data_IF_750412570450
#
_entry.id   IF_750412570450
#
_cell.length_a   1.000
_cell.length_b   1.000
_cell.length_c   1.000
_cell.angle_alpha   90.00
_cell.angle_beta   90.00
_cell.angle_gamma   90.00
#
_symmetry.space_group_name_H-M   'P 1'
#
loop_
_entity.id
_entity.type
_entity.pdbx_description
1 polymer ?
#
# COMPACT_ATOMS: atom_id res chain seq x y z
N UNK A 39 28.98 -16.86 -5.30
CA UNK A 39 29.36 -15.61 -6.05
C UNK A 39 28.32 -15.30 -7.14
N UNK A 40 27.19 -14.78 -6.71
CA UNK A 40 25.96 -14.60 -7.53
C UNK A 40 25.55 -13.14 -7.40
N UNK A 41 25.29 -12.39 -8.51
CA UNK A 41 24.85 -10.99 -8.41
C UNK A 41 23.41 -10.96 -7.87
N UNK A 42 22.88 -9.80 -7.50
CA UNK A 42 21.61 -9.80 -6.74
C UNK A 42 20.51 -10.26 -7.67
N UNK A 43 20.42 -9.67 -8.86
CA UNK A 43 19.25 -9.97 -9.73
C UNK A 43 19.17 -11.49 -9.96
N UNK A 44 20.23 -12.26 -9.73
CA UNK A 44 20.25 -13.73 -9.96
C UNK A 44 19.99 -14.50 -8.63
N UNK A 45 20.08 -13.84 -7.47
CA UNK A 45 20.07 -14.51 -6.14
C UNK A 45 18.63 -14.81 -5.70
N UNK A 46 18.39 -15.94 -5.02
CA UNK A 46 17.02 -16.46 -4.72
C UNK A 46 16.79 -16.63 -3.22
N UNK A 47 17.84 -16.83 -2.44
CA UNK A 47 17.76 -17.14 -0.99
C UNK A 47 19.03 -16.65 -0.31
N UNK A 48 18.95 -16.48 1.02
CA UNK A 48 20.11 -16.23 1.92
C UNK A 48 21.32 -17.16 1.60
N UNK A 49 21.12 -18.32 0.96
CA UNK A 49 22.22 -19.28 0.65
C UNK A 49 23.10 -18.72 -0.48
N UNK A 50 22.57 -17.85 -1.35
CA UNK A 50 23.28 -17.32 -2.55
C UNK A 50 24.18 -16.08 -2.25
N UNK A 51 24.20 -15.59 -1.00
CA UNK A 51 24.89 -14.34 -0.59
C UNK A 51 26.13 -14.66 0.26
N UNK A 52 27.11 -13.78 0.27
CA UNK A 52 28.23 -13.89 1.22
C UNK A 52 27.73 -13.53 2.62
N UNK A 53 28.43 -13.97 3.67
CA UNK A 53 28.30 -13.35 4.99
C UNK A 53 28.06 -11.83 4.99
N UNK A 54 28.89 -11.03 4.30
CA UNK A 54 28.78 -9.55 4.47
C UNK A 54 27.41 -9.09 3.94
N UNK A 56 24.55 -11.19 3.75
CA UNK A 56 23.62 -11.75 4.71
C UNK A 56 23.39 -10.75 5.85
N UNK A 57 24.48 -10.27 6.47
CA UNK A 57 24.50 -9.37 7.64
C UNK A 57 23.87 -8.04 7.22
N UNK A 58 24.19 -7.56 6.01
CA UNK A 58 23.65 -6.27 5.50
C UNK A 58 22.13 -6.36 5.53
N UNK A 59 21.53 -7.42 4.98
CA UNK A 59 20.06 -7.48 4.82
C UNK A 59 19.41 -7.80 6.17
N UNK A 60 20.19 -8.31 7.14
CA UNK A 60 19.73 -8.56 8.52
C UNK A 60 19.42 -7.21 9.19
N UNK A 61 20.28 -6.22 9.00
CA UNK A 61 20.04 -4.85 9.51
C UNK A 61 18.85 -4.24 8.77
N UNK A 62 18.69 -4.55 7.49
CA UNK A 62 17.53 -3.99 6.73
C UNK A 62 16.27 -4.57 7.35
N UNK A 63 16.27 -5.87 7.59
CA UNK A 63 15.14 -6.61 8.19
C UNK A 63 14.82 -6.03 9.58
N UNK A 64 15.85 -5.66 10.37
CA UNK A 64 15.70 -5.01 11.70
C UNK A 64 15.02 -3.65 11.53
N UNK A 65 15.63 -2.76 10.77
CA UNK A 65 15.11 -1.42 10.40
C UNK A 65 13.59 -1.43 10.16
N UNK A 66 13.15 -2.41 9.38
CA UNK A 66 11.76 -2.54 8.87
C UNK A 66 10.80 -2.47 10.07
N UNK A 67 11.29 -2.89 11.24
CA UNK A 67 10.51 -3.18 12.46
C UNK A 67 10.65 -2.01 13.42
N UNK A 68 11.69 -1.19 13.28
CA UNK A 68 11.79 0.12 13.95
C UNK A 68 10.71 1.01 13.36
N UNK A 69 10.38 2.15 14.02
CA UNK A 69 9.38 3.09 13.52
C UNK A 69 10.09 4.24 12.79
N UNK A 70 9.61 4.50 11.57
CA UNK A 70 10.32 5.28 10.54
C UNK A 70 9.29 5.73 9.52
N UNK A 71 9.64 6.63 8.61
CA UNK A 71 8.76 6.93 7.45
C UNK A 71 8.82 5.72 6.51
N UNK A 72 7.80 4.88 6.54
CA UNK A 72 7.67 3.71 5.65
C UNK A 72 7.68 4.19 4.20
N UNK A 73 8.20 3.34 3.32
CA UNK A 73 8.19 3.58 1.87
C UNK A 73 7.27 2.57 1.25
N UNK A 74 6.38 3.04 0.39
CA UNK A 74 5.30 2.24 -0.23
C UNK A 74 5.17 2.64 -1.71
N UNK A 75 4.46 1.84 -2.48
CA UNK A 75 3.96 2.30 -3.79
C UNK A 75 3.03 1.27 -4.40
N UNK A 76 2.45 1.69 -5.53
CA UNK A 76 1.70 0.81 -6.46
C UNK A 76 2.64 0.39 -7.58
N UNK A 77 3.14 -0.84 -7.51
CA UNK A 77 4.10 -1.48 -8.44
C UNK A 77 3.38 -2.16 -9.62
N UNK A 78 3.49 -1.55 -10.80
CA UNK A 78 2.96 -2.11 -12.06
C UNK A 78 4.03 -2.82 -12.88
N UNK A 79 3.62 -3.74 -13.76
CA UNK A 79 4.46 -4.53 -14.71
C UNK A 79 5.38 -5.44 -13.91
N UNK A 80 4.86 -6.11 -12.89
CA UNK A 80 5.69 -7.00 -12.05
C UNK A 80 5.84 -8.38 -12.71
N UNK A 81 7.02 -8.71 -13.24
CA UNK A 81 7.26 -9.96 -14.00
C UNK A 81 8.34 -10.84 -13.36
N UNK A 82 9.38 -10.25 -12.76
CA UNK A 82 10.54 -11.00 -12.24
C UNK A 82 11.31 -11.75 -13.33
N UNK A 83 11.36 -11.22 -14.56
CA UNK A 83 11.69 -12.00 -15.78
C UNK A 83 13.17 -11.84 -16.16
N UNK A 84 13.82 -10.80 -15.69
CA UNK A 84 15.29 -10.74 -15.72
C UNK A 84 15.78 -9.89 -16.86
N UNK A 85 16.98 -9.36 -16.69
CA UNK A 85 17.64 -8.36 -17.58
C UNK A 85 17.22 -7.00 -17.01
N UNK A 86 15.91 -6.69 -16.93
CA UNK A 86 15.45 -5.36 -16.40
C UNK A 86 15.05 -5.40 -14.90
N UNK A 87 15.83 -4.71 -14.06
CA UNK A 87 15.63 -4.55 -12.59
C UNK A 87 14.24 -3.99 -12.29
N UNK A 88 13.72 -3.10 -13.14
CA UNK A 88 12.38 -2.46 -13.04
C UNK A 88 11.22 -3.48 -12.87
N UNK A 89 11.41 -4.77 -13.16
CA UNK A 89 10.29 -5.76 -13.19
C UNK A 89 10.36 -6.69 -11.96
N UNK A 90 11.20 -6.31 -10.98
CA UNK A 90 11.58 -7.16 -9.83
C UNK A 90 11.26 -6.46 -8.49
N UNK A 91 10.49 -7.11 -7.63
CA UNK A 91 10.28 -6.59 -6.25
C UNK A 91 11.65 -6.53 -5.55
N UNK A 92 12.49 -7.55 -5.75
CA UNK A 92 13.73 -7.76 -4.96
C UNK A 92 14.78 -6.71 -5.32
N UNK A 94 13.89 -3.45 -5.82
CA UNK A 94 13.40 -2.16 -5.40
C UNK A 94 14.40 -1.56 -4.43
N UNK A 95 14.41 -0.24 -4.24
CA UNK A 95 15.19 0.37 -3.16
C UNK A 95 14.96 -0.36 -1.83
N UNK A 96 16.04 -0.58 -1.09
CA UNK A 96 16.06 -1.38 0.15
C UNK A 96 15.19 -0.70 1.22
N UNK A 97 14.87 0.58 1.05
CA UNK A 97 14.09 1.41 2.00
C UNK A 97 12.58 1.24 1.77
N UNK A 98 12.14 0.59 0.70
CA UNK A 98 10.70 0.26 0.50
C UNK A 98 10.29 -0.82 1.49
N UNK A 99 9.24 -0.57 2.30
CA UNK A 99 8.76 -1.50 3.37
C UNK A 99 7.73 -2.47 2.82
N UNK A 100 6.81 -1.99 1.99
CA UNK A 100 5.78 -2.85 1.38
C UNK A 100 5.22 -2.19 0.11
N UNK A 101 4.41 -2.93 -0.62
CA UNK A 101 4.00 -2.50 -1.97
C UNK A 101 2.62 -3.11 -2.25
N UNK A 102 1.85 -2.39 -3.05
CA UNK A 102 0.58 -2.86 -3.61
C UNK A 102 0.77 -3.14 -5.10
N UNK A 103 0.34 -4.32 -5.55
CA UNK A 103 0.53 -4.80 -6.94
C UNK A 103 -0.63 -4.30 -7.80
N UNK A 104 -0.42 -3.16 -8.45
CA UNK A 104 -1.29 -2.61 -9.51
C UNK A 104 -1.35 -3.60 -10.69
N UNK A 105 -2.49 -4.28 -10.83
CA UNK A 105 -2.87 -5.03 -12.03
C UNK A 105 -2.84 -6.53 -11.81
N UNK A 106 -1.88 -7.06 -11.04
CA UNK A 106 -1.70 -8.52 -10.92
C UNK A 106 -2.83 -9.08 -10.06
N UNK A 107 -3.34 -10.27 -10.40
CA UNK A 107 -4.58 -10.85 -9.82
C UNK A 107 -4.24 -12.24 -9.28
N UNK A 108 -3.88 -13.16 -10.16
CA UNK A 108 -3.48 -14.52 -9.78
C UNK A 108 -2.54 -15.08 -10.82
N UNK A 109 -2.61 -16.40 -11.03
CA UNK A 109 -1.81 -17.13 -12.03
C UNK A 109 -0.35 -16.61 -12.06
N UNK A 110 0.36 -16.55 -10.92
CA UNK A 110 1.78 -16.06 -10.84
C UNK A 110 2.75 -17.07 -11.50
N UNK A 111 3.77 -16.56 -12.22
CA UNK A 111 4.91 -17.34 -12.76
C UNK A 111 5.82 -17.82 -11.63
N UNK A 112 6.57 -18.90 -11.86
CA UNK A 112 7.60 -19.46 -10.95
C UNK A 112 8.65 -18.38 -10.60
N UNK A 113 8.89 -17.48 -11.57
CA UNK A 113 9.87 -16.35 -11.48
C UNK A 113 9.27 -15.20 -10.63
N UNK A 114 7.95 -14.99 -10.68
CA UNK A 114 7.22 -14.13 -9.73
C UNK A 114 7.31 -14.75 -8.33
N UNK A 115 6.94 -16.02 -8.19
CA UNK A 115 6.94 -16.70 -6.86
C UNK A 115 8.31 -16.51 -6.19
N UNK A 116 9.42 -16.58 -6.94
CA UNK A 116 10.83 -16.60 -6.45
C UNK A 116 11.31 -15.19 -6.04
N UNK A 117 10.96 -14.19 -6.86
CA UNK A 117 11.20 -12.74 -6.64
C UNK A 117 10.60 -12.40 -5.28
N UNK A 118 9.30 -12.66 -5.14
CA UNK A 118 8.52 -12.48 -3.90
C UNK A 118 9.20 -13.21 -2.73
N UNK A 119 9.65 -14.47 -2.91
CA UNK A 119 10.21 -15.26 -1.78
C UNK A 119 11.43 -14.50 -1.23
N UNK A 120 12.23 -13.90 -2.12
CA UNK A 120 13.50 -13.21 -1.78
C UNK A 120 13.16 -11.89 -1.08
N UNK A 121 12.32 -11.11 -1.76
CA UNK A 121 11.71 -9.86 -1.24
C UNK A 121 11.18 -10.05 0.18
N UNK A 122 10.48 -11.15 0.46
CA UNK A 122 9.88 -11.40 1.79
C UNK A 122 10.95 -11.81 2.79
N UNK A 123 11.75 -12.84 2.52
CA UNK A 123 12.59 -13.57 3.51
C UNK A 123 13.95 -12.88 3.78
N UNK A 124 14.50 -12.20 2.78
CA UNK A 124 15.88 -11.63 2.84
C UNK A 124 15.74 -10.12 3.06
N UNK A 125 15.08 -9.44 2.13
CA UNK A 125 14.58 -8.07 2.36
C UNK A 125 13.43 -8.23 3.34
N UNK A 126 13.02 -7.26 4.11
CA UNK A 126 11.89 -7.58 5.02
C UNK A 126 10.55 -7.29 4.38
N UNK A 127 10.43 -7.50 3.07
CA UNK A 127 9.44 -6.77 2.25
C UNK A 127 8.09 -7.47 2.26
N UNK A 128 7.02 -6.74 1.91
CA UNK A 128 5.64 -7.29 1.86
C UNK A 128 4.91 -6.81 0.61
N UNK A 129 4.20 -7.74 -0.03
CA UNK A 129 3.45 -7.45 -1.25
C UNK A 129 1.96 -7.72 -1.03
N UNK A 130 1.14 -6.75 -1.42
CA UNK A 130 -0.32 -6.78 -1.20
C UNK A 130 -1.04 -6.98 -2.53
N UNK A 131 -2.06 -7.81 -2.53
CA UNK A 131 -3.11 -7.72 -3.58
C UNK A 131 -3.84 -6.40 -3.40
N UNK A 132 -4.47 -5.91 -4.45
CA UNK A 132 -5.04 -4.56 -4.55
C UNK A 132 -5.97 -4.47 -5.73
N UNK A 133 -7.09 -3.77 -5.57
CA UNK A 133 -8.14 -3.54 -6.60
C UNK A 133 -9.32 -2.87 -5.92
N UNK A 134 -10.11 -2.15 -6.72
CA UNK A 134 -11.22 -1.27 -6.27
C UNK A 134 -12.30 -2.15 -5.66
N UNK A 135 -12.82 -1.75 -4.51
CA UNK A 135 -14.02 -2.41 -3.93
C UNK A 135 -15.20 -1.45 -4.04
N UNK A 136 -16.17 -1.95 -4.82
CA UNK A 136 -17.37 -1.27 -5.36
C UNK A 136 -18.52 -2.25 -5.16
N UNK A 137 -18.55 -3.35 -5.90
CA UNK A 137 -19.69 -4.32 -5.82
C UNK A 137 -19.24 -5.58 -5.08
N UNK A 138 -20.19 -6.31 -4.51
CA UNK A 138 -19.95 -7.53 -3.70
C UNK A 138 -19.02 -8.46 -4.49
N UNK A 139 -19.48 -8.97 -5.62
CA UNK A 139 -18.60 -9.70 -6.55
C UNK A 139 -17.76 -8.73 -7.34
N UNK A 140 -16.44 -8.74 -7.13
CA UNK A 140 -15.53 -7.83 -7.88
C UNK A 140 -14.20 -8.55 -8.07
N UNK A 141 -13.89 -8.97 -9.30
CA UNK A 141 -12.57 -9.51 -9.71
C UNK A 141 -12.40 -10.95 -9.21
N UNK A 142 -13.36 -11.54 -8.51
CA UNK A 142 -13.30 -12.98 -8.14
C UNK A 142 -14.54 -13.67 -8.70
N UNK A 143 -15.28 -12.97 -9.55
CA UNK A 143 -16.56 -13.49 -10.10
C UNK A 143 -16.17 -14.14 -11.43
N UNK A 144 -16.32 -15.49 -11.55
CA UNK A 144 -15.84 -16.22 -12.72
C UNK A 144 -16.63 -15.85 -13.99
N UNK A 145 -16.04 -16.15 -15.15
CA UNK A 145 -16.74 -16.29 -16.47
C UNK A 145 -17.28 -14.92 -16.92
N UNK A 146 -18.50 -14.93 -17.45
CA UNK A 146 -19.56 -13.93 -17.27
C UNK A 146 -20.76 -14.59 -16.60
N UNK A 147 -20.61 -14.96 -15.32
CA UNK A 147 -21.75 -15.31 -14.42
C UNK A 147 -22.16 -14.00 -13.73
N UNK A 148 -23.34 -13.98 -13.12
CA UNK A 148 -23.89 -12.79 -12.41
C UNK A 148 -23.22 -12.69 -11.01
N UNK A 149 -22.80 -11.49 -10.60
CA UNK A 149 -22.24 -11.22 -9.26
C UNK A 149 -23.27 -11.55 -8.17
N UNK A 150 -24.42 -10.88 -8.17
CA UNK A 150 -25.38 -11.00 -7.03
C UNK A 150 -25.84 -12.47 -7.02
N UNK A 151 -25.93 -13.12 -8.18
CA UNK A 151 -26.36 -14.54 -8.27
C UNK A 151 -25.25 -15.41 -7.66
N UNK A 152 -24.04 -15.27 -8.18
CA UNK A 152 -22.91 -16.16 -7.81
C UNK A 152 -22.67 -16.08 -6.30
N UNK A 153 -22.76 -14.86 -5.75
CA UNK A 153 -22.20 -14.58 -4.41
C UNK A 153 -23.27 -14.75 -3.33
N UNK A 154 -24.51 -14.29 -3.60
CA UNK A 154 -25.57 -14.12 -2.57
C UNK A 154 -26.34 -15.43 -2.38
N UNK A 155 -27.17 -15.87 -3.36
CA UNK A 155 -27.94 -17.15 -3.23
C UNK A 155 -26.98 -18.33 -3.43
N UNK A 156 -26.11 -18.25 -4.45
CA UNK A 156 -25.27 -19.38 -4.92
C UNK A 156 -24.14 -19.66 -3.92
N UNK A 157 -23.79 -18.71 -3.05
CA UNK A 157 -22.57 -18.78 -2.19
C UNK A 157 -22.89 -18.41 -0.73
N UNK A 158 -23.63 -17.32 -0.49
CA UNK A 158 -24.49 -17.20 0.71
C UNK A 158 -25.62 -18.18 0.57
N UNK A 159 -26.82 -17.90 1.07
CA UNK A 159 -28.00 -18.72 0.67
C UNK A 159 -29.25 -17.83 0.77
N UNK A 160 -29.22 -16.68 0.09
CA UNK A 160 -30.15 -15.56 0.29
C UNK A 160 -29.57 -14.59 1.31
N UNK A 161 -28.74 -15.06 2.25
CA UNK A 161 -28.08 -14.20 3.28
C UNK A 161 -26.97 -13.40 2.58
N UNK A 162 -27.33 -12.28 1.96
CA UNK A 162 -26.36 -11.31 1.36
C UNK A 162 -25.04 -11.33 2.14
N UNK A 163 -25.09 -11.37 3.47
CA UNK A 163 -23.92 -11.21 4.38
C UNK A 163 -23.09 -12.50 4.40
N UNK A 164 -23.69 -13.69 4.26
CA UNK A 164 -22.87 -14.93 4.20
C UNK A 164 -21.99 -14.86 2.92
N UNK A 165 -22.46 -14.12 1.91
CA UNK A 165 -21.80 -13.89 0.61
C UNK A 165 -20.69 -12.86 0.70
N UNK A 166 -20.85 -11.85 1.56
CA UNK A 166 -19.74 -10.91 1.89
C UNK A 166 -18.71 -11.71 2.69
N UNK A 167 -19.15 -12.43 3.72
CA UNK A 167 -18.28 -13.36 4.50
C UNK A 167 -17.53 -14.31 3.55
N UNK A 168 -18.23 -14.79 2.51
CA UNK A 168 -17.69 -15.71 1.48
C UNK A 168 -16.71 -14.99 0.55
N UNK A 169 -17.11 -13.86 -0.06
CA UNK A 169 -16.30 -13.02 -1.00
C UNK A 169 -14.97 -12.62 -0.39
N UNK A 170 -14.99 -12.28 0.89
CA UNK A 170 -13.79 -11.95 1.67
C UNK A 170 -12.93 -13.19 1.89
N UNK A 171 -13.55 -14.32 2.20
CA UNK A 171 -12.79 -15.55 2.54
C UNK A 171 -12.02 -15.99 1.29
N UNK A 172 -12.54 -15.63 0.11
CA UNK A 172 -12.01 -16.00 -1.22
C UNK A 172 -10.81 -15.11 -1.51
N UNK A 173 -10.91 -13.85 -1.14
CA UNK A 173 -9.76 -12.93 -1.22
C UNK A 173 -8.62 -13.56 -0.42
N UNK A 174 -8.86 -13.93 0.85
CA UNK A 174 -7.85 -14.55 1.75
C UNK A 174 -7.34 -15.82 1.11
N UNK A 175 -8.24 -16.73 0.73
CA UNK A 175 -7.85 -17.91 -0.07
C UNK A 175 -6.71 -17.48 -0.98
N UNK A 176 -7.02 -16.54 -1.87
CA UNK A 176 -6.26 -16.27 -3.11
C UNK A 176 -4.93 -15.59 -2.72
N UNK A 177 -4.89 -14.92 -1.58
CA UNK A 177 -3.67 -14.34 -0.95
C UNK A 177 -2.81 -15.49 -0.39
N UNK A 178 -3.43 -16.45 0.30
CA UNK A 178 -2.70 -17.54 1.03
C UNK A 178 -2.08 -18.46 -0.03
N UNK A 179 -2.74 -18.57 -1.19
CA UNK A 179 -2.38 -19.46 -2.32
C UNK A 179 -1.04 -19.03 -2.93
N UNK A 180 -0.75 -17.74 -2.98
CA UNK A 180 0.48 -17.20 -3.63
C UNK A 180 1.40 -16.66 -2.53
N UNK A 181 1.12 -17.02 -1.28
CA UNK A 181 1.76 -16.55 0.00
C UNK A 181 2.01 -15.03 0.02
N UNK A 182 1.13 -14.22 -0.57
CA UNK A 182 1.24 -12.73 -0.49
C UNK A 182 0.98 -12.25 0.96
N UNK A 183 1.29 -10.99 1.27
CA UNK A 183 1.33 -10.53 2.70
C UNK A 183 0.09 -9.72 3.04
N UNK A 184 -0.89 -9.60 2.14
CA UNK A 184 -2.23 -9.17 2.56
C UNK A 184 -3.00 -8.48 1.47
N UNK A 185 -3.83 -7.50 1.84
CA UNK A 185 -4.77 -6.87 0.89
C UNK A 185 -4.84 -5.37 1.12
N UNK A 186 -5.18 -4.69 0.04
CA UNK A 186 -5.30 -3.22 -0.07
C UNK A 186 -6.67 -2.95 -0.67
N UNK A 187 -7.60 -2.50 0.17
CA UNK A 187 -8.94 -2.08 -0.29
C UNK A 187 -8.81 -0.69 -0.93
N UNK A 188 -8.92 -0.59 -2.25
CA UNK A 188 -9.08 0.71 -2.96
C UNK A 188 -10.55 1.09 -2.80
N UNK A 189 -10.84 1.95 -1.82
CA UNK A 189 -12.23 2.37 -1.42
C UNK A 189 -12.50 3.80 -1.92
N UNK A 190 -13.36 3.94 -2.94
CA UNK A 190 -13.64 5.24 -3.61
C UNK A 190 -15.11 5.34 -4.01
N UNK A 191 -16.05 5.26 -3.04
CA UNK A 191 -17.43 5.67 -3.28
C UNK A 191 -17.32 7.19 -3.32
N UNK A 192 -18.20 7.87 -4.05
CA UNK A 192 -18.13 9.34 -4.08
C UNK A 192 -16.84 9.87 -4.69
N UNK A 193 -16.06 8.99 -5.32
CA UNK A 193 -15.31 9.33 -6.56
C UNK A 193 -15.79 8.39 -7.69
N UNK A 194 -17.07 8.03 -7.68
CA UNK A 194 -17.70 7.22 -8.73
C UNK A 194 -17.63 5.73 -8.46
N UNK A 195 -16.91 5.24 -7.47
CA UNK A 195 -16.81 3.75 -7.28
C UNK A 195 -17.70 3.30 -6.12
N UNK A 196 -18.98 3.61 -6.26
CA UNK A 196 -20.06 3.30 -5.30
C UNK A 196 -20.86 2.11 -5.80
N UNK A 197 -21.20 1.15 -4.93
CA UNK A 197 -21.84 -0.12 -5.37
C UNK A 197 -22.60 -0.82 -4.26
N UNK A 198 -22.66 -2.15 -4.31
CA UNK A 198 -23.46 -3.00 -3.39
C UNK A 198 -22.65 -3.31 -2.13
N UNK A 199 -21.49 -2.68 -1.99
CA UNK A 199 -20.65 -2.68 -0.76
C UNK A 199 -20.26 -1.23 -0.44
N UNK A 200 -19.70 -0.52 -1.41
CA UNK A 200 -19.13 0.83 -1.19
C UNK A 200 -20.28 1.82 -1.25
N UNK A 201 -20.33 2.70 -0.23
CA UNK A 201 -21.30 3.83 -0.09
C UNK A 201 -20.64 4.93 0.75
N UNK A 202 -21.36 6.03 0.92
CA UNK A 202 -20.90 7.32 1.49
C UNK A 202 -20.55 7.19 2.97
N UNK A 203 -21.03 6.15 3.67
CA UNK A 203 -21.20 6.18 5.15
C UNK A 203 -20.03 5.55 5.92
N UNK A 204 -19.89 5.95 7.17
CA UNK A 204 -18.97 5.36 8.16
C UNK A 204 -19.14 3.86 8.14
N UNK A 205 -18.02 3.14 8.17
CA UNK A 205 -17.99 1.66 8.29
C UNK A 205 -17.94 1.31 9.78
N UNK A 206 -19.03 0.70 10.24
CA UNK A 206 -19.35 0.36 11.65
C UNK A 206 -20.66 -0.41 11.63
N UNK A 207 -20.94 -1.28 12.61
CA UNK A 207 -22.24 -1.97 12.65
C UNK A 207 -23.42 -0.97 12.58
N UNK A 208 -23.16 0.28 12.95
CA UNK A 208 -24.15 1.38 13.10
C UNK A 208 -24.30 2.11 11.75
N UNK A 209 -23.36 1.93 10.82
CA UNK A 209 -23.41 2.55 9.47
C UNK A 209 -23.45 1.52 8.35
N UNK A 210 -22.35 1.31 7.66
CA UNK A 210 -22.21 0.32 6.57
C UNK A 210 -21.83 -1.02 7.18
N UNK A 211 -22.79 -1.79 7.68
CA UNK A 211 -22.47 -3.03 8.44
C UNK A 211 -21.89 -4.06 7.48
N UNK A 212 -22.07 -3.88 6.16
CA UNK A 212 -21.69 -4.91 5.16
C UNK A 212 -20.19 -4.76 4.94
N UNK A 214 -18.48 -3.62 7.14
CA UNK A 214 -17.90 -3.86 8.44
C UNK A 214 -17.55 -5.35 8.58
N UNK A 215 -18.44 -6.26 8.17
CA UNK A 215 -18.16 -7.72 8.39
C UNK A 215 -17.23 -8.19 7.25
N UNK A 216 -17.14 -7.39 6.19
CA UNK A 216 -16.13 -7.56 5.11
C UNK A 216 -14.74 -7.48 5.75
N UNK A 217 -14.42 -6.29 6.22
CA UNK A 217 -13.15 -5.95 6.92
C UNK A 217 -12.98 -6.86 8.14
N UNK A 218 -14.05 -7.15 8.85
CA UNK A 218 -14.00 -8.02 10.06
C UNK A 218 -13.45 -9.39 9.65
N UNK A 219 -13.91 -9.93 8.51
CA UNK A 219 -13.58 -11.30 8.02
C UNK A 219 -12.14 -11.36 7.49
N UNK A 220 -11.69 -10.34 6.77
CA UNK A 220 -10.26 -10.20 6.37
C UNK A 220 -9.38 -10.12 7.62
N UNK A 221 -9.63 -9.23 8.60
CA UNK A 221 -8.80 -9.16 9.82
C UNK A 221 -8.77 -10.52 10.51
N UNK A 222 -9.93 -11.17 10.70
CA UNK A 222 -10.03 -12.39 11.53
C UNK A 222 -9.01 -13.38 10.98
N UNK A 223 -8.86 -13.36 9.67
CA UNK A 223 -8.10 -14.40 8.95
C UNK A 223 -6.64 -13.99 8.84
N UNK A 224 -6.37 -12.83 8.26
CA UNK A 224 -4.96 -12.55 7.86
C UNK A 224 -4.24 -11.75 8.96
N UNK A 225 -4.92 -11.30 10.01
CA UNK A 225 -4.15 -10.68 11.12
C UNK A 225 -3.37 -11.74 11.93
N UNK A 226 -4.00 -12.82 12.42
CA UNK A 226 -3.24 -13.82 13.16
C UNK A 226 -2.17 -14.49 12.26
N UNK A 227 -2.19 -14.26 10.95
CA UNK A 227 -1.19 -14.87 10.02
C UNK A 227 0.02 -13.94 9.84
N UNK A 228 0.08 -12.83 10.57
CA UNK A 228 1.12 -11.79 10.41
C UNK A 228 0.91 -10.95 9.18
N UNK A 229 -0.18 -11.14 8.42
CA UNK A 229 -0.45 -10.34 7.18
C UNK A 229 -1.13 -9.00 7.51
N UNK A 231 -3.77 -5.70 6.51
CA UNK A 231 -4.93 -5.16 5.80
C UNK A 231 -4.78 -3.64 5.77
N UNK A 232 -5.24 -3.03 4.69
CA UNK A 232 -4.86 -1.64 4.32
C UNK A 232 -5.96 -1.08 3.41
N UNK A 234 -7.20 2.39 0.91
CA UNK A 234 -6.70 3.59 0.27
C UNK A 234 -7.85 4.32 -0.39
N UNK A 235 -7.67 5.62 -0.61
CA UNK A 235 -8.72 6.45 -1.22
C UNK A 235 -9.46 7.21 -0.16
N UNK A 236 -10.38 6.53 0.53
CA UNK A 236 -11.22 7.12 1.60
C UNK A 236 -11.15 6.28 2.86
N UNK A 237 -9.96 5.96 3.38
CA UNK A 237 -9.90 5.30 4.68
C UNK A 237 -10.59 6.14 5.79
N UNK A 238 -10.83 7.45 5.57
CA UNK A 238 -11.45 8.40 6.54
C UNK A 238 -12.88 7.93 6.92
N UNK A 239 -13.53 7.10 6.12
CA UNK A 239 -14.87 6.52 6.39
C UNK A 239 -14.77 5.36 7.39
N UNK A 240 -13.58 4.96 7.78
CA UNK A 240 -13.48 3.94 8.85
C UNK A 240 -14.01 4.54 10.17
N UNK A 241 -14.86 3.81 10.89
CA UNK A 241 -15.17 4.10 12.31
C UNK A 241 -13.89 3.96 13.14
N UNK A 242 -13.82 4.64 14.27
CA UNK A 242 -12.69 4.57 15.23
C UNK A 242 -12.36 3.08 15.45
N UNK A 243 -13.35 2.27 15.80
CA UNK A 243 -13.13 0.88 16.22
C UNK A 243 -12.65 0.07 15.03
N UNK A 244 -13.30 0.25 13.89
CA UNK A 244 -13.03 -0.52 12.66
C UNK A 244 -11.61 -0.15 12.17
N UNK A 245 -11.23 1.12 12.32
CA UNK A 245 -9.88 1.60 11.99
C UNK A 245 -8.81 0.73 12.71
N UNK A 246 -9.08 0.18 13.88
CA UNK A 246 -8.07 -0.64 14.59
C UNK A 246 -7.80 -1.93 13.80
N UNK A 247 -8.67 -2.28 12.87
CA UNK A 247 -8.53 -3.57 12.12
C UNK A 247 -7.75 -3.35 10.81
N UNK A 248 -7.39 -2.10 10.53
CA UNK A 248 -6.69 -1.67 9.29
C UNK A 248 -5.34 -1.04 9.62
N UNK A 249 -4.28 -1.56 9.01
CA UNK A 249 -2.89 -1.31 9.46
C UNK A 249 -2.42 0.04 8.92
N UNK A 250 -2.95 0.52 7.79
CA UNK A 250 -2.57 1.86 7.24
C UNK A 250 -3.73 2.50 6.50
N UNK A 251 -3.78 3.83 6.58
CA UNK A 251 -4.75 4.69 5.89
C UNK A 251 -3.98 5.35 4.75
N UNK A 252 -4.29 5.01 3.51
CA UNK A 252 -3.43 5.42 2.36
C UNK A 252 -4.22 6.40 1.51
N UNK A 253 -3.68 7.59 1.35
CA UNK A 253 -4.38 8.65 0.62
C UNK A 253 -3.62 8.94 -0.67
N UNK A 254 -4.39 9.17 -1.71
CA UNK A 254 -3.98 9.74 -3.00
C UNK A 254 -3.91 11.24 -2.84
N UNK A 255 -2.79 11.78 -2.35
CA UNK A 255 -2.53 13.25 -2.26
C UNK A 255 -1.90 13.76 -3.56
N UNK A 256 -2.46 13.39 -4.70
CA UNK A 256 -1.85 13.67 -6.02
C UNK A 256 -1.83 15.20 -6.30
N UNK A 257 -2.98 15.89 -6.25
CA UNK A 257 -3.10 17.26 -6.80
C UNK A 257 -3.15 18.34 -5.71
N UNK A 258 -2.84 17.98 -4.47
CA UNK A 258 -2.72 18.95 -3.37
C UNK A 258 -1.52 19.86 -3.63
N UNK A 259 -1.68 21.18 -3.55
CA UNK A 259 -0.62 22.13 -3.97
C UNK A 259 0.05 22.81 -2.77
N UNK A 260 -0.26 22.42 -1.51
CA UNK A 260 0.19 23.06 -0.23
C UNK A 260 0.23 22.06 0.93
N UNK A 261 1.17 22.23 1.84
CA UNK A 261 1.32 21.34 3.03
C UNK A 261 -0.03 21.29 3.73
N UNK A 262 -0.61 22.46 3.97
CA UNK A 262 -1.75 22.51 4.90
C UNK A 262 -2.98 21.95 4.20
N UNK A 263 -3.06 22.01 2.88
CA UNK A 263 -4.14 21.33 2.12
C UNK A 263 -3.98 19.80 2.18
N UNK A 264 -2.79 19.29 2.48
CA UNK A 264 -2.57 17.82 2.58
C UNK A 264 -2.98 17.37 3.99
N UNK A 265 -2.53 18.12 5.00
CA UNK A 265 -2.94 17.93 6.42
C UNK A 265 -4.46 17.94 6.50
N UNK A 266 -5.14 18.88 5.82
CA UNK A 266 -6.62 18.95 5.92
C UNK A 266 -7.22 17.63 5.46
N UNK A 267 -6.61 17.03 4.45
CA UNK A 267 -7.12 15.81 3.79
C UNK A 267 -7.00 14.61 4.74
N UNK A 268 -5.93 14.52 5.54
CA UNK A 268 -5.60 13.27 6.29
C UNK A 268 -5.85 13.45 7.78
N UNK A 269 -6.07 14.69 8.24
CA UNK A 269 -6.38 15.01 9.65
C UNK A 269 -7.80 14.56 10.00
N UNK A 270 -7.87 13.38 10.60
CA UNK A 270 -9.06 12.55 10.87
C UNK A 270 -8.87 11.88 12.23
N UNK A 271 -9.11 12.63 13.32
CA UNK A 271 -8.90 12.08 14.66
C UNK A 271 -9.93 10.98 14.98
N UNK A 272 -10.97 10.79 14.17
CA UNK A 272 -11.88 9.61 14.27
C UNK A 272 -11.10 8.29 14.08
N UNK A 273 -9.89 8.34 13.49
CA UNK A 273 -9.12 7.14 13.09
C UNK A 273 -8.06 6.87 14.15
N UNK A 274 -7.97 5.62 14.61
CA UNK A 274 -6.98 5.23 15.64
C UNK A 274 -5.62 5.62 15.08
N UNK A 275 -4.84 6.37 15.84
CA UNK A 275 -3.40 6.56 15.60
C UNK A 275 -3.14 7.05 14.18
N UNK A 276 -3.90 8.03 13.72
CA UNK A 276 -3.92 8.37 12.29
C UNK A 276 -2.58 8.90 11.75
N UNK A 277 -1.81 9.67 12.50
CA UNK A 277 -0.50 10.21 12.06
C UNK A 277 0.44 9.08 11.69
N UNK A 278 0.67 8.12 12.58
CA UNK A 278 1.70 7.07 12.35
C UNK A 278 1.20 5.99 11.40
N UNK A 279 -0.10 5.88 11.15
CA UNK A 279 -0.60 4.85 10.21
C UNK A 279 -0.99 5.47 8.87
N UNK A 280 -0.86 6.78 8.71
CA UNK A 280 -1.27 7.41 7.45
C UNK A 280 -0.10 7.40 6.46
N UNK A 281 -0.38 7.02 5.23
CA UNK A 281 0.60 7.07 4.10
C UNK A 281 0.04 8.05 3.07
N UNK A 282 0.86 9.00 2.63
CA UNK A 282 0.44 9.95 1.56
C UNK A 282 1.27 9.66 0.32
N UNK A 283 0.60 9.69 -0.83
CA UNK A 283 1.14 9.19 -2.10
C UNK A 283 1.00 10.27 -3.16
N UNK A 284 1.95 10.22 -4.06
CA UNK A 284 2.03 11.17 -5.19
C UNK A 284 1.90 10.41 -6.51
N UNK A 285 1.63 11.13 -7.62
CA UNK A 285 1.14 10.53 -8.89
C UNK A 285 2.27 10.52 -9.90
N UNK A 286 2.80 9.32 -10.15
CA UNK A 286 4.13 9.12 -10.79
C UNK A 286 3.97 8.67 -12.25
N UNK A 287 2.81 8.15 -12.64
CA UNK A 287 2.38 8.04 -14.06
C UNK A 287 2.62 9.39 -14.75
N UNK A 288 2.41 10.52 -14.07
CA UNK A 288 2.56 11.86 -14.69
C UNK A 288 3.74 12.66 -14.11
N UNK A 289 4.21 12.37 -12.89
CA UNK A 289 5.14 13.26 -12.20
C UNK A 289 6.45 12.58 -11.83
N UNK A 290 6.69 11.38 -12.36
CA UNK A 290 7.96 10.61 -12.18
C UNK A 290 9.14 11.52 -12.49
N UNK A 291 9.01 12.38 -13.49
CA UNK A 291 10.17 13.18 -13.94
C UNK A 291 10.53 14.17 -12.84
N UNK A 292 9.51 14.69 -12.14
CA UNK A 292 9.57 15.97 -11.40
C UNK A 292 9.36 15.76 -9.90
N UNK A 293 9.09 14.54 -9.44
CA UNK A 293 8.76 14.25 -8.04
C UNK A 293 7.42 14.86 -7.65
N UNK A 294 6.39 14.47 -8.38
CA UNK A 294 5.03 15.03 -8.40
C UNK A 294 5.00 16.42 -9.02
N UNK A 295 4.01 17.23 -8.64
CA UNK A 295 3.61 18.48 -9.33
C UNK A 295 4.75 19.50 -9.23
N UNK A 296 4.76 20.47 -10.14
CA UNK A 296 5.89 21.40 -10.30
C UNK A 296 5.63 22.70 -9.56
N UNK A 297 4.36 22.92 -9.20
CA UNK A 297 3.79 24.14 -8.59
C UNK A 297 3.34 23.89 -7.14
N UNK A 298 4.03 23.02 -6.42
CA UNK A 298 3.76 22.77 -4.98
C UNK A 298 4.46 23.84 -4.16
N UNK A 299 3.86 24.15 -3.00
CA UNK A 299 4.41 25.02 -1.94
C UNK A 299 4.47 24.23 -0.64
N UNK A 300 5.69 24.06 -0.11
CA UNK A 300 5.98 23.35 1.16
C UNK A 300 6.00 24.39 2.28
N UNK A 301 5.74 23.89 3.48
CA UNK A 301 5.79 24.65 4.76
C UNK A 301 7.27 24.76 5.19
N UNK A 302 8.14 24.11 4.42
CA UNK A 302 9.60 24.21 4.59
C UNK A 302 10.12 25.08 3.46
N UNK A 303 10.48 26.35 3.72
CA UNK A 303 10.82 27.25 2.62
C UNK A 303 11.97 26.64 1.79
N UNK A 304 12.98 26.06 2.45
CA UNK A 304 14.20 25.55 1.76
C UNK A 304 13.84 24.46 0.74
N UNK A 305 12.77 23.70 0.94
CA UNK A 305 12.29 22.71 -0.05
C UNK A 305 11.76 23.38 -1.33
N UNK A 306 11.42 24.68 -1.35
CA UNK A 306 10.72 25.30 -2.51
C UNK A 306 11.71 25.83 -3.56
N UNK A 307 13.01 25.87 -3.24
CA UNK A 307 14.10 26.20 -4.19
C UNK A 307 14.53 24.97 -5.01
N UNK A 309 13.54 21.09 -7.00
CA UNK A 309 12.52 20.33 -7.73
C UNK A 309 12.10 19.13 -6.87
N UNK A 310 10.86 18.67 -7.00
CA UNK A 310 10.35 17.48 -6.27
C UNK A 310 9.84 17.79 -4.85
N UNK A 311 9.43 19.03 -4.60
CA UNK A 311 9.13 19.52 -3.23
C UNK A 311 7.83 18.89 -2.71
N UNK A 312 6.89 18.46 -3.56
CA UNK A 312 5.71 17.64 -3.17
C UNK A 312 6.21 16.40 -2.43
N UNK A 313 6.90 15.48 -3.07
CA UNK A 313 7.28 14.19 -2.42
C UNK A 313 8.20 14.44 -1.21
N UNK A 314 8.93 15.54 -1.18
CA UNK A 314 9.92 15.68 -0.08
C UNK A 314 9.21 16.26 1.12
N UNK A 315 8.24 17.16 0.86
CA UNK A 315 7.37 17.71 1.91
C UNK A 315 6.66 16.55 2.57
N UNK A 316 6.09 15.66 1.76
CA UNK A 316 5.32 14.51 2.27
C UNK A 316 6.21 13.71 3.22
N UNK A 317 7.39 13.35 2.78
CA UNK A 317 8.26 12.43 3.53
C UNK A 317 8.63 13.07 4.88
N UNK A 318 8.68 14.40 4.96
CA UNK A 318 9.21 15.10 6.15
C UNK A 318 8.06 15.77 6.93
N UNK A 319 6.81 15.36 6.68
CA UNK A 319 5.57 16.05 7.13
C UNK A 319 5.40 15.86 8.63
N UNK A 320 5.69 16.90 9.41
CA UNK A 320 5.43 17.00 10.87
C UNK A 320 3.99 17.42 10.99
N UNK A 321 3.13 16.58 11.52
CA UNK A 321 1.68 16.92 11.76
C UNK A 321 1.48 17.83 12.96
N UNK A 322 0.29 18.43 13.17
CA UNK A 322 0.16 19.51 14.17
C UNK A 322 0.47 18.98 15.58
N UNK A 323 0.17 17.69 15.81
CA UNK A 323 0.57 16.98 17.06
C UNK A 323 2.07 16.97 17.25
N UNK A 324 2.87 17.12 16.19
CA UNK A 324 4.33 17.03 16.22
C UNK A 324 4.82 15.68 15.69
N UNK A 325 3.93 14.75 15.46
CA UNK A 325 4.30 13.41 14.99
C UNK A 325 4.55 13.44 13.49
N UNK A 326 5.34 12.47 13.04
CA UNK A 326 5.82 12.38 11.65
C UNK A 326 4.84 11.45 10.96
N UNK A 327 4.44 11.82 9.76
CA UNK A 327 3.59 10.98 8.87
C UNK A 327 4.16 9.59 8.93
N UNK A 328 3.34 8.59 8.70
CA UNK A 328 3.71 7.18 8.84
C UNK A 328 4.48 6.69 7.64
N UNK A 329 4.24 7.28 6.47
CA UNK A 329 4.97 6.96 5.25
C UNK A 329 4.53 7.72 4.01
N UNK A 330 5.28 7.52 2.94
CA UNK A 330 4.98 8.07 1.59
C UNK A 330 5.08 6.93 0.58
N UNK A 331 4.47 7.15 -0.58
CA UNK A 331 4.48 6.23 -1.73
C UNK A 331 4.22 6.95 -3.05
N UNK A 332 4.36 6.21 -4.14
CA UNK A 332 4.19 6.71 -5.51
C UNK A 332 3.26 5.76 -6.24
N UNK A 333 2.36 6.31 -7.02
CA UNK A 333 1.47 5.56 -7.96
C UNK A 333 2.28 5.31 -9.22
N UNK A 334 2.37 4.03 -9.62
CA UNK A 334 3.25 3.56 -10.72
C UNK A 334 4.68 3.97 -10.32
N UNK A 336 7.37 2.44 -10.45
CA UNK A 336 8.39 1.99 -11.39
C UNK A 336 8.72 3.04 -12.46
N UNK A 337 7.90 4.05 -12.69
CA UNK A 337 8.18 5.15 -13.67
C UNK A 337 9.31 6.05 -13.15
N UNK A 338 9.80 5.80 -11.94
CA UNK A 338 10.90 6.54 -11.26
C UNK A 338 12.23 5.86 -11.63
N UNK A 339 12.15 4.62 -12.11
CA UNK A 339 13.31 3.82 -12.53
C UNK A 339 14.06 4.51 -13.67
N UNK A 340 13.43 4.91 -14.79
CA UNK A 340 14.18 5.55 -15.86
C UNK A 340 14.89 6.82 -15.40
N UNK A 341 14.71 7.25 -14.16
CA UNK A 341 15.32 8.52 -13.68
C UNK A 341 16.84 8.32 -13.47
N UNK A 342 17.55 9.41 -13.21
CA UNK A 342 18.98 9.42 -12.88
C UNK A 342 19.13 10.12 -11.53
N UNK A 343 19.45 9.34 -10.48
CA UNK A 343 19.55 7.88 -10.55
C UNK A 343 18.21 7.19 -10.67
N UNK A 344 18.17 5.86 -10.92
CA UNK A 344 16.90 5.13 -10.87
C UNK A 344 16.33 5.16 -9.46
N UNK A 345 14.99 5.34 -9.38
CA UNK A 345 14.17 5.55 -8.15
C UNK A 345 14.64 6.83 -7.40
N UNK A 346 14.98 7.84 -8.20
CA UNK A 346 15.58 9.10 -7.73
C UNK A 346 14.74 9.62 -6.56
N UNK A 347 13.45 9.80 -6.84
CA UNK A 347 12.55 10.63 -6.00
C UNK A 347 12.18 9.84 -4.75
N UNK A 348 11.70 8.62 -4.93
CA UNK A 348 11.43 7.77 -3.75
C UNK A 348 12.66 7.69 -2.84
N UNK A 349 13.85 7.43 -3.35
CA UNK A 349 15.07 7.22 -2.51
C UNK A 349 15.42 8.50 -1.72
N UNK A 350 15.36 9.62 -2.43
CA UNK A 350 15.63 10.95 -1.87
C UNK A 350 14.60 11.21 -0.77
N UNK A 351 13.32 11.03 -1.10
CA UNK A 351 12.20 11.30 -0.18
C UNK A 351 12.47 10.55 1.12
N UNK A 352 12.72 9.24 1.07
CA UNK A 352 12.95 8.42 2.30
C UNK A 352 14.24 8.83 3.00
N UNK A 353 15.19 9.42 2.28
CA UNK A 353 16.44 9.90 2.88
C UNK A 353 16.12 11.18 3.65
N UNK A 354 15.27 12.01 3.06
CA UNK A 354 14.78 13.28 3.68
C UNK A 354 13.94 12.92 4.94
N UNK A 355 12.99 12.01 4.81
CA UNK A 355 12.09 11.60 5.90
C UNK A 355 12.79 10.93 7.07
N UNK A 356 13.85 10.18 6.82
CA UNK A 356 14.48 9.28 7.82
C UNK A 356 15.86 9.79 8.25
N UNK A 357 16.53 10.69 7.52
CA UNK A 357 17.86 11.16 7.98
C UNK A 357 17.93 12.67 8.01
N UNK A 358 17.59 13.33 6.91
CA UNK A 358 17.88 14.79 6.81
C UNK A 358 17.06 15.49 7.90
N UNK A 359 15.79 15.12 8.04
CA UNK A 359 14.79 15.70 8.96
C UNK A 359 14.24 14.61 9.87
N UNK A 360 15.01 14.15 10.86
CA UNK A 360 14.56 13.05 11.71
C UNK A 360 13.23 13.43 12.37
N UNK A 361 12.27 12.52 12.31
CA UNK A 361 10.91 12.73 12.79
C UNK A 361 10.77 12.30 14.25
N UNK A 362 9.62 12.62 14.84
CA UNK A 362 9.24 12.22 16.21
C UNK A 362 8.10 11.19 16.09
N UNK A 363 8.17 10.10 16.85
CA UNK A 363 7.25 8.94 16.70
C UNK A 363 6.51 8.62 18.01
N UNK A 364 6.00 9.61 18.76
CA UNK A 364 5.33 9.40 20.09
C UNK A 364 4.70 10.70 20.63
#
# INVERSE_FOLDING_TARGET
XKLLKYLCIGISALSILSCSDWTSEEREVFENQEGXHRLIPLIEAQTEEDLTPTXREYFAQIREYRKTPHVKGFGWFGNWTGKGNNAQNYLKXLPDSVDFVSLWGTRGYLSDEQKADLKFFQEVKGGKALLCWIIQDLGDQLTPKGLNATQYWVEEKGQGNFIEGVKAYANAICDSIEKYNLDGFDIDYQPGYGHSGTLANYQTISPSGNNKXQVFIETLSARLRPAGRXLVXDGQPDLLSTETSKLVDHYIYQAYWESSTSSVIYKINKPNLDDWERKTIITVEFEQGWKTGGITYYTSVRPELNSXEGNQILDYATLDLPSGKRIGGIGTYHXEYDYPNDPPYKWLRKALYFGNQVYPGKFD
#
